data_IF_877940218918
#
_entry.id   IF_877940218918
#
_cell.length_a   1.000
_cell.length_b   1.000
_cell.length_c   1.000
_cell.angle_alpha   90.00
_cell.angle_beta   90.00
_cell.angle_gamma   90.00
#
_symmetry.space_group_name_H-M   'P 1'
#
loop_
_entity.id
_entity.type
_entity.pdbx_description
1 polymer ?
#
# COMPACT_ATOMS: atom_id res chain seq x y z
N UNK A 1 -8.57 14.70 -19.59
CA UNK A 1 -8.30 15.91 -18.84
C UNK A 1 -6.76 16.14 -18.30
N UNK A 2 -6.10 16.52 -18.17
CA UNK A 2 -4.31 16.62 -18.03
C UNK A 2 -3.76 17.42 -16.53
N UNK A 3 -3.21 16.41 -15.72
CA UNK A 3 -3.28 16.99 -14.46
C UNK A 3 -1.82 16.89 -14.27
N UNK A 4 -1.20 18.20 -13.80
CA UNK A 4 0.54 17.95 -13.62
C UNK A 4 0.40 16.96 -11.88
N UNK A 5 1.13 16.11 -11.56
CA UNK A 5 1.41 15.66 -10.46
C UNK A 5 2.68 16.00 -10.35
N UNK A 6 3.16 15.44 -8.98
CA UNK A 6 4.35 15.85 -8.04
C UNK A 6 4.01 14.63 -6.96
N UNK A 7 5.22 13.51 -6.86
CA UNK A 7 5.03 13.01 -5.60
C UNK A 7 6.24 13.75 -5.15
N UNK A 8 5.81 13.97 -3.97
CA UNK A 8 6.74 14.53 -3.10
C UNK A 8 7.94 13.38 -2.52
N UNK A 9 8.88 13.52 -2.22
CA UNK A 9 10.06 12.45 -1.49
C UNK A 9 9.58 12.46 -0.52
N UNK A 10 8.89 12.79 0.54
CA UNK A 10 8.34 12.17 1.77
C UNK A 10 7.64 10.61 1.65
N UNK A 11 6.81 11.10 0.84
CA UNK A 11 6.04 9.65 0.02
C UNK A 11 6.88 8.68 -0.58
N UNK A 12 8.13 8.42 -0.22
CA UNK A 12 8.64 7.30 -1.12
C UNK A 12 8.78 6.12 -0.10
N UNK A 13 9.02 5.20 -1.28
CA UNK A 13 9.07 3.75 -0.91
C UNK A 13 10.47 3.41 -0.66
N UNK A 14 11.29 3.14 -1.96
CA UNK A 14 12.71 3.27 -2.13
C UNK A 14 12.94 4.21 -2.26
N UNK A 15 14.50 5.15 -1.58
CA UNK A 15 15.24 6.32 -2.17
C UNK A 15 15.30 6.52 -3.82
N UNK A 16 14.33 8.01 -3.67
CA UNK A 16 14.09 8.52 -4.94
C UNK A 16 13.24 7.56 -5.74
N UNK A 17 12.25 6.65 -5.15
CA UNK A 17 10.97 6.02 -5.63
C UNK A 17 9.66 6.09 -5.03
N UNK A 18 9.06 6.89 -5.56
CA UNK A 18 8.10 7.14 -4.91
C UNK A 18 6.67 5.62 -4.25
N UNK A 19 6.58 5.48 -2.75
CA UNK A 19 5.71 4.27 -2.74
C UNK A 19 4.54 3.87 -3.41
N UNK A 20 4.61 2.38 -3.63
CA UNK A 20 3.78 2.36 -5.25
C UNK A 20 2.44 1.97 -4.71
N UNK A 21 2.20 1.87 -3.42
CA UNK A 21 0.55 1.97 -2.89
C UNK A 21 0.33 3.65 -3.18
N UNK A 22 0.85 4.67 -2.63
CA UNK A 22 0.64 6.09 -2.68
C UNK A 22 0.47 6.14 -4.11
N UNK A 23 1.06 5.71 -5.03
CA UNK A 23 0.75 6.53 -6.50
C UNK A 23 0.05 5.64 -7.00
N UNK A 24 -0.08 4.51 -6.60
CA UNK A 24 -1.77 3.88 -7.05
C UNK A 24 -2.73 4.49 -6.41
N UNK A 25 -2.81 5.14 -5.41
CA UNK A 25 -3.65 5.73 -4.68
C UNK A 25 -3.90 7.47 -5.41
N UNK A 26 -3.31 7.82 -5.59
CA UNK A 26 -3.12 9.24 -6.61
C UNK A 26 -3.61 9.05 -7.66
N UNK A 27 -3.56 7.50 -8.57
CA UNK A 27 -3.83 7.47 -9.73
C UNK A 27 -5.50 7.13 -9.55
N UNK A 28 -5.37 6.20 -8.28
CA UNK A 28 -7.18 5.83 -8.57
C UNK A 28 -7.93 6.98 -8.05
N UNK A 29 -7.66 8.07 -7.34
CA UNK A 29 -8.42 9.25 -6.74
C UNK A 29 -9.07 9.59 -8.19
N UNK A 30 -8.85 9.08 -9.32
CA UNK A 30 -9.36 9.85 -10.68
C UNK A 30 -10.20 8.28 -11.32
N UNK A 31 -10.64 7.27 -10.26
CA UNK A 31 -11.49 6.57 -11.01
C UNK A 31 -12.59 5.86 -9.38
N UNK A 32 -13.74 6.21 -10.58
CA UNK A 32 -15.13 5.71 -9.57
C UNK A 32 -14.59 3.89 -8.81
N UNK A 33 -15.16 3.83 -7.82
CA UNK A 33 -15.26 2.84 -6.91
C UNK A 33 -13.90 1.96 -7.14
N UNK A 34 -13.94 0.22 -6.62
CA UNK A 34 -12.82 -0.19 -7.15
C UNK A 34 -12.11 -0.15 -8.07
N UNK A 35 -10.69 0.23 -7.85
CA UNK A 35 -9.59 0.16 -9.21
C UNK A 35 -8.64 -0.60 -9.15
N UNK A 36 -7.31 -1.11 -10.76
CA UNK A 36 -6.71 -2.29 -11.04
C UNK A 36 -5.87 -0.68 -11.59
N UNK A 37 -4.52 -0.53 -10.78
CA UNK A 37 -3.53 0.59 -10.64
C UNK A 37 -2.15 -0.64 -11.25
N UNK A 38 -1.67 -0.85 -12.42
CA UNK A 38 0.00 -1.06 -13.25
C UNK A 38 0.63 -0.17 -12.87
N UNK A 39 2.01 0.03 -12.07
CA UNK A 39 2.96 0.52 -12.13
C UNK A 39 4.42 0.05 -12.95
N UNK A 40 3.97 0.59 -14.34
CA UNK A 40 4.87 0.19 -15.33
C UNK A 40 6.62 0.49 -15.21
N UNK A 41 6.17 1.68 -14.85
CA UNK A 41 8.14 1.66 -14.42
C UNK A 41 8.02 2.44 -12.54
N UNK A 42 9.51 2.02 -11.98
CA UNK A 42 9.48 3.11 -10.89
C UNK A 42 8.99 4.52 -11.12
N UNK A 43 7.97 5.04 -9.86
CA UNK A 43 7.26 5.99 -10.08
C UNK A 43 8.77 7.36 -9.86
N UNK A 44 9.09 8.59 -10.36
CA UNK A 44 10.03 9.37 -9.35
C UNK A 44 9.59 10.03 -8.78
N UNK A 45 10.36 10.76 -7.36
CA UNK A 45 9.76 11.63 -6.41
C UNK A 45 10.61 12.80 -6.80
N UNK A 46 9.84 13.70 -6.46
CA UNK A 46 10.01 15.38 -6.76
C UNK A 46 9.90 15.84 -8.49
N UNK A 47 9.31 14.94 -9.22
CA UNK A 47 9.30 15.55 -10.41
C UNK A 47 8.17 15.68 -10.91
N UNK A 48 8.22 16.36 -12.23
CA UNK A 48 6.75 16.73 -12.53
C UNK A 48 6.23 15.37 -13.45
N UNK A 49 4.97 15.24 -13.47
CA UNK A 49 4.21 13.81 -13.88
C UNK A 49 2.84 14.51 -14.49
N UNK A 50 2.45 14.05 -15.56
CA UNK A 50 1.24 14.33 -16.49
C UNK A 50 0.19 13.04 -15.83
N UNK A 51 -0.95 13.08 -15.71
CA UNK A 51 -2.01 12.43 -15.96
C UNK A 51 -3.15 12.30 -16.43
N UNK A 52 -3.01 11.88 -17.30
CA UNK A 52 -3.98 11.40 -18.56
C UNK A 52 -5.00 10.87 -18.02
N UNK A 53 -6.35 11.68 -18.37
CA UNK A 53 -7.59 10.75 -18.65
C UNK A 53 -8.05 10.58 -19.54
N UNK A 54 -8.73 9.41 -20.38
CA UNK A 54 -9.68 8.69 -21.74
C UNK A 54 -10.95 7.99 -21.16
N UNK A 55 -11.86 8.13 -21.42
CA UNK A 55 -12.63 7.85 -20.44
C UNK A 55 -12.81 7.06 -19.15
N UNK A 56 -12.53 6.13 -18.90
CA UNK A 56 -12.46 5.42 -17.73
C UNK A 56 -11.03 5.23 -17.34
N UNK A 57 -10.26 5.52 -18.31
CA UNK A 57 -8.75 4.73 -18.27
C UNK A 57 -7.74 6.10 -17.84
N UNK A 58 -6.95 6.17 -16.74
CA UNK A 58 -5.79 6.88 -16.55
C UNK A 58 -4.19 6.57 -16.56
N UNK A 59 -3.45 7.29 -17.00
CA UNK A 59 -2.62 7.26 -17.40
C UNK A 59 -1.52 7.99 -16.72
N UNK A 60 -0.43 7.81 -15.76
CA UNK A 60 0.55 8.40 -15.23
C UNK A 60 1.41 8.31 -16.10
N UNK A 61 2.21 9.74 -16.53
CA UNK A 61 3.16 9.76 -17.49
C UNK A 61 4.24 10.51 -17.21
N UNK A 62 5.55 10.23 -17.02
CA UNK A 62 6.76 11.18 -16.85
C UNK A 62 7.30 11.11 -18.63
N UNK A 63 7.00 12.29 -18.83
CA UNK A 63 7.14 13.10 -20.44
C UNK A 63 6.64 11.38 -21.50
N UNK A 64 7.31 10.77 -22.54
CA UNK A 64 6.58 9.95 -23.17
C UNK A 64 6.30 8.42 -22.26
N UNK A 65 7.01 8.44 -21.01
CA UNK A 65 7.53 7.01 -20.49
C UNK A 65 5.85 6.99 -19.69
N UNK A 66 5.25 5.94 -19.70
CA UNK A 66 4.21 5.57 -19.11
C UNK A 66 4.85 5.35 -17.68
N UNK A 67 4.25 5.62 -16.38
CA UNK A 67 4.59 5.41 -15.41
C UNK A 67 3.62 4.21 -14.81
N UNK A 68 2.13 4.99 -15.00
CA UNK A 68 1.34 3.69 -14.04
C UNK A 68 -0.27 3.94 -15.25
N UNK A 69 -1.02 3.00 -15.10
CA UNK A 69 -2.10 2.59 -15.67
C UNK A 69 -3.13 2.48 -14.88
N UNK A 70 -3.94 2.95 -14.83
CA UNK A 70 -5.04 2.55 -14.12
C UNK A 70 -6.55 2.50 -14.81
N UNK A 71 -7.43 1.77 -14.06
CA UNK A 71 -8.70 1.14 -14.86
C UNK A 71 -9.86 0.62 -13.42
N UNK A 72 -10.87 1.06 -13.86
CA UNK A 72 -12.09 0.65 -12.96
C UNK A 72 -11.98 -0.94 -13.01
N UNK A 73 -11.76 -1.98 -11.87
CA UNK A 73 -11.98 -3.28 -11.52
C UNK A 73 -13.03 -3.76 -11.08
N UNK A 74 -13.62 -4.61 -10.96
CA UNK A 74 -14.50 -5.54 -9.95
C UNK A 74 -13.76 -6.17 -9.09
N UNK A 75 -12.97 -6.37 -8.17
CA UNK A 75 -12.36 -7.12 -7.08
C UNK A 75 -13.01 -7.99 -6.55
N UNK A 76 -12.50 -9.40 -6.56
CA UNK A 76 -13.11 -10.45 -6.06
C UNK A 76 -11.63 -11.38 -5.14
N UNK A 77 -12.24 -11.55 -3.57
CA UNK A 77 -11.18 -11.75 -3.31
C UNK A 77 -12.10 -12.92 -2.40
N UNK A 78 -12.17 -14.29 -2.73
CA UNK A 78 -12.99 -14.98 -1.89
C UNK A 78 -12.38 -15.56 -0.57
N UNK A 79 -11.33 -15.73 -0.27
CA UNK A 79 -10.86 -15.84 1.46
C UNK A 79 -10.32 -14.60 2.08
N UNK A 80 -10.80 -13.50 2.25
CA UNK A 80 -9.84 -12.62 3.26
C UNK A 80 -10.13 -13.23 5.14
N UNK A 81 -8.88 -13.27 5.21
CA UNK A 81 -8.30 -14.02 6.99
C UNK A 81 -9.22 -12.59 7.34
N UNK A 82 -9.47 -13.80 8.75
CA UNK A 82 -10.36 -12.76 9.63
C UNK A 82 -9.39 -12.30 10.64
N UNK A 83 -9.47 -10.47 10.57
CA UNK A 83 -8.66 -9.96 11.57
C UNK A 83 -8.36 -10.24 13.11
N UNK A 84 -6.79 -10.03 13.35
CA UNK A 84 -6.40 -10.63 14.26
C UNK A 84 -7.25 -9.41 15.61
N UNK A 85 -7.19 -9.77 16.56
CA UNK A 85 -7.96 -8.15 18.03
C UNK A 85 -6.63 -7.21 17.59
N UNK A 86 -6.81 -6.15 17.66
CA UNK A 86 -5.43 -4.77 17.75
C UNK A 86 -4.14 -5.02 18.49
N UNK A 87 -4.20 -5.95 20.02
CA UNK A 87 -3.59 -6.46 20.68
C UNK A 87 -2.59 -7.12 19.99
N UNK A 88 -3.24 -8.23 19.52
CA UNK A 88 -2.44 -9.43 18.59
C UNK A 88 -1.23 -8.90 17.39
N UNK A 89 -2.20 -7.51 16.78
CA UNK A 89 -1.51 -6.67 15.66
C UNK A 89 -0.42 -5.85 16.08
N UNK A 90 -0.32 -5.60 17.62
CA UNK A 90 0.93 -5.01 18.22
C UNK A 90 1.98 -5.56 18.59
N UNK A 91 1.23 -7.07 19.39
CA UNK A 91 2.44 -8.25 19.20
C UNK A 91 3.21 -8.53 18.09
N UNK A 92 2.51 -8.92 17.03
CA UNK A 92 2.99 -8.75 15.68
C UNK A 92 3.89 -7.67 15.35
N UNK A 93 3.65 -6.58 15.38
CA UNK A 93 4.42 -5.63 15.04
C UNK A 93 5.46 -5.51 15.76
N UNK A 94 5.78 -5.69 16.85
CA UNK A 94 6.77 -6.14 17.59
C UNK A 94 7.67 -6.58 17.04
N UNK A 95 7.73 -7.68 16.63
CA UNK A 95 8.66 -8.66 15.90
C UNK A 95 8.67 -8.88 14.65
N UNK A 96 8.29 -7.94 14.27
CA UNK A 96 8.16 -7.23 12.55
C UNK A 96 9.93 -6.99 12.23
N UNK A 97 9.95 -7.50 11.03
CA UNK A 97 11.60 -6.89 10.28
C UNK A 97 11.63 -5.97 9.69
N UNK A 98 10.28 -5.28 9.65
CA UNK A 98 10.46 -4.41 9.09
C UNK A 98 11.06 -2.96 10.03
N UNK A 99 10.57 -3.25 11.73
CA UNK A 99 10.87 -2.57 12.86
C UNK A 99 12.41 -2.47 13.04
N UNK A 100 12.76 -3.31 12.09
CA UNK A 100 14.38 -3.68 12.52
C UNK A 100 15.36 -3.22 11.25
N UNK A 101 14.70 -3.01 10.26
CA UNK A 101 14.85 -1.77 9.06
C UNK A 101 14.62 -2.72 7.67
N UNK A 102 14.25 -4.22 8.02
CA UNK A 102 14.48 -4.23 6.82
C UNK A 102 13.62 -4.45 5.75
N UNK A 103 14.13 -4.72 4.32
CA UNK A 103 13.72 -4.50 2.59
C UNK A 103 13.51 -3.07 2.71
N UNK A 104 13.07 -1.86 3.51
CA UNK A 104 12.84 0.07 2.69
C UNK A 104 13.20 1.00 3.91
N UNK A 105 14.03 1.10 4.99
CA UNK A 105 13.70 1.94 6.00
C UNK A 105 13.55 3.36 5.95
N UNK A 106 13.67 3.73 4.82
CA UNK A 106 13.16 4.94 4.37
C UNK A 106 11.73 5.13 4.09
N UNK A 107 11.24 3.97 3.71
CA UNK A 107 9.73 3.75 3.42
C UNK A 107 8.37 4.56 3.64
N UNK A 108 7.81 6.03 3.25
CA UNK A 108 6.92 5.86 3.95
C UNK A 108 5.89 5.39 4.79
N UNK A 109 5.53 4.07 4.26
CA UNK A 109 4.61 3.57 5.13
C UNK A 109 5.11 2.31 5.89
N UNK A 110 6.19 1.72 6.22
CA UNK A 110 6.64 0.57 6.37
C UNK A 110 8.06 1.00 7.10
N UNK A 111 8.56 2.04 6.70
CA UNK A 111 10.14 2.65 7.31
C UNK A 111 10.17 3.11 8.51
N UNK A 112 11.51 2.23 9.20
CA UNK A 112 12.27 2.67 10.57
C UNK A 112 12.85 3.77 10.88
N UNK A 113 13.32 4.52 10.25
CA UNK A 113 13.82 5.46 10.01
C UNK A 113 13.01 6.67 9.91
N UNK A 114 11.75 6.77 9.69
CA UNK A 114 10.71 7.57 9.91
C UNK A 114 10.40 7.79 11.19
N UNK A 115 9.97 9.04 11.41
CA UNK A 115 9.68 9.65 12.63
C UNK A 115 8.39 9.45 12.88
N UNK A 116 7.90 9.59 14.19
CA UNK A 116 6.20 9.64 14.31
C UNK A 116 5.82 10.56 13.85
N UNK A 117 4.46 10.31 13.17
CA UNK A 117 3.81 11.60 11.89
C UNK A 117 4.57 12.40 10.67
N UNK A 118 6.07 11.25 10.58
CA UNK A 118 6.56 11.85 9.05
C UNK A 118 6.26 10.52 8.24
N UNK A 119 5.63 9.61 8.74
CA UNK A 119 5.48 8.33 8.25
C UNK A 119 4.39 7.48 9.06
N UNK A 120 3.77 6.06 8.26
CA UNK A 120 2.77 5.54 9.02
C UNK A 120 3.62 4.90 10.23
N UNK A 121 5.23 4.21 9.50
CA UNK A 121 5.83 3.38 11.28
C UNK A 121 4.74 1.68 11.48
N UNK A 122 4.30 1.41 9.74
CA UNK A 122 3.40 0.35 9.98
C UNK A 122 4.43 -0.80 9.79
N UNK A 123 4.63 -1.56 11.08
CA UNK A 123 5.41 -2.98 10.67
C UNK A 123 4.74 -4.39 10.67
N UNK A 124 4.24 -4.78 9.92
CA UNK A 124 3.88 -6.04 9.76
C UNK A 124 4.68 -6.85 10.15
N UNK A 125 4.09 -7.44 10.92
CA UNK A 125 4.26 -8.78 11.78
C UNK A 125 3.74 -10.23 11.41
N UNK A 126 4.40 -11.11 11.87
CA UNK A 126 3.60 -12.58 11.48
C UNK A 126 2.54 -12.63 12.89
N UNK A 127 1.77 -13.49 12.16
CA UNK A 127 1.03 -14.04 13.32
C UNK A 127 0.74 -14.99 13.50
N UNK A 128 0.94 -15.78 14.96
CA UNK A 128 0.89 -17.10 15.30
C UNK A 128 0.08 -17.97 14.88
N UNK A 129 -1.00 -17.73 14.39
CA UNK A 129 -2.37 -18.22 14.19
C UNK A 129 -2.24 -19.06 12.86
N UNK A 130 -1.98 -18.14 12.00
CA UNK A 130 -2.48 -18.00 10.50
C UNK A 130 -0.86 -17.75 10.26
N UNK A 131 -0.75 -18.21 8.73
CA UNK A 131 0.52 -17.47 7.51
C UNK A 131 0.37 -15.74 7.34
N UNK A 132 -0.35 -14.96 8.10
CA UNK A 132 -0.46 -13.39 7.96
C UNK A 132 0.53 -13.30 8.54
N UNK A 133 0.44 -11.64 7.96
CA UNK A 133 0.89 -10.62 8.94
C UNK A 133 -0.03 -9.50 9.17
N UNK A 134 0.27 -8.54 10.17
CA UNK A 134 -0.85 -7.78 11.12
C UNK A 134 0.25 -6.29 11.07
N UNK A 135 -0.45 -5.45 11.10
CA UNK A 135 0.43 -4.30 11.76
C UNK A 135 -0.73 -3.62 12.99
N UNK A 136 -1.06 -2.85 13.58
CA UNK A 136 -1.63 -1.61 14.11
C UNK A 136 -1.41 -0.14 13.46
N UNK A 137 -2.44 0.59 13.37
CA UNK A 137 -2.29 1.67 12.58
C UNK A 137 -3.34 2.49 12.57
N UNK A 138 -2.83 4.08 13.48
CA UNK A 138 -3.41 4.83 13.84
C UNK A 138 -3.05 6.04 12.96
N UNK A 139 -3.91 6.41 12.16
CA UNK A 139 -3.51 7.50 10.97
C UNK A 139 -3.23 8.96 11.22
N UNK A 140 -2.43 9.27 11.60
CA UNK A 140 -2.06 10.52 11.80
C UNK A 140 -3.04 11.72 11.01
N UNK A 141 -3.26 12.75 11.41
CA UNK A 141 -3.97 14.09 11.26
C UNK A 141 -3.49 14.62 9.93
N UNK A 142 -2.45 14.52 10.00
CA UNK A 142 -1.86 15.45 8.42
C UNK A 142 -1.94 14.33 7.27
N UNK A 143 -2.53 13.17 7.41
CA UNK A 143 -3.36 12.41 6.49
C UNK A 143 -4.45 12.54 6.01
N UNK A 144 -5.25 13.48 6.78
CA UNK A 144 -6.60 13.71 6.48
C UNK A 144 -7.06 15.12 5.74
N UNK A 145 -8.12 15.34 5.05
CA UNK A 145 -8.41 15.99 4.74
C UNK A 145 -9.21 17.16 5.64
N UNK A 146 -10.01 18.51 6.02
CA UNK A 146 -9.94 19.06 6.93
C UNK A 146 -11.66 18.75 7.59
N UNK A 147 -12.36 17.30 7.16
CA UNK A 147 -12.92 16.72 7.52
C UNK A 147 -12.67 15.14 8.85
N UNK A 148 -11.14 15.23 9.13
CA UNK A 148 -10.59 14.61 9.28
C UNK A 148 -10.58 13.06 9.18
N UNK A 149 -11.43 13.12 7.79
CA UNK A 149 -11.20 11.52 6.92
C UNK A 149 -9.77 11.76 6.10
N UNK A 150 -9.36 10.32 6.19
CA UNK A 150 -8.36 9.84 5.55
C UNK A 150 -8.07 9.97 4.35
N UNK A 151 -7.78 11.15 3.33
CA UNK A 151 -7.91 11.17 2.03
C UNK A 151 -7.52 9.47 1.26
N UNK A 152 -7.99 9.11 0.09
CA UNK A 152 -8.04 8.00 -0.33
C UNK A 152 -6.77 7.07 -0.56
N UNK A 153 -5.55 8.11 -0.99
CA UNK A 153 -4.84 7.52 -1.76
C UNK A 153 -3.32 7.08 -0.41
N UNK A 154 -3.82 7.59 0.50
CA UNK A 154 -3.01 7.08 1.97
C UNK A 154 -3.79 5.46 2.80
N UNK A 155 -5.25 5.35 2.35
CA UNK A 155 -5.28 4.04 2.68
C UNK A 155 -5.06 3.19 1.32
N UNK A 156 -4.71 3.38 -0.13
CA UNK A 156 -4.17 2.59 -0.78
C UNK A 156 -2.59 2.41 -0.11
N UNK A 157 -1.82 3.76 0.17
CA UNK A 157 -0.71 3.34 0.70
C UNK A 157 -0.57 2.07 1.91
N UNK A 158 -1.78 2.57 2.81
CA UNK A 158 -1.73 1.29 4.16
C UNK A 158 -1.72 -0.45 3.31
N UNK A 159 -2.17 -0.14 2.33
CA UNK A 159 -3.06 -1.99 1.61
C UNK A 159 -1.45 -2.37 1.15
N UNK A 160 -0.40 -1.50 0.23
CA UNK A 160 1.08 -1.90 -0.10
C UNK A 160 1.92 -2.65 0.90
N UNK A 161 2.47 -2.08 1.62
CA UNK A 161 3.79 -2.78 2.63
C UNK A 161 3.00 -3.99 3.16
N UNK A 162 1.65 -4.73 3.81
CA UNK A 162 1.51 -5.83 4.01
C UNK A 162 1.70 -6.78 3.32
N UNK A 163 1.23 -6.53 1.92
CA UNK A 163 1.52 -7.65 0.87
C UNK A 163 2.94 -8.09 0.73
N UNK A 164 3.68 -7.25 0.90
CA UNK A 164 5.29 -7.48 0.52
C UNK A 164 5.66 -8.44 1.43
N UNK A 165 4.68 -7.90 2.91
CA UNK A 165 5.68 -8.45 3.73
C UNK A 165 5.20 -9.96 4.01
N UNK A 166 3.92 -10.45 3.52
CA UNK A 166 3.03 -11.50 3.44
C UNK A 166 3.99 -12.43 2.27
N UNK A 167 4.64 -11.72 1.22
CA UNK A 167 5.13 -12.88 0.62
C UNK A 167 6.74 -12.71 0.76
N UNK A 168 7.35 -12.24 1.68
CA UNK A 168 8.58 -11.95 1.63
C UNK A 168 8.83 -13.36 2.37
N UNK A 169 9.86 -13.68 2.34
CA UNK A 169 11.01 -14.83 2.77
C UNK A 169 12.38 -14.88 2.49
N UNK A 170 13.49 -15.11 3.37
CA UNK A 170 14.41 -14.66 3.54
C UNK A 170 15.48 -15.36 2.46
N UNK A 171 14.84 -16.70 1.72
CA UNK A 171 15.53 -17.11 0.54
C UNK A 171 15.31 -16.07 -0.58
N UNK A 172 14.60 -15.39 -0.77
CA UNK A 172 14.01 -13.87 -2.15
C UNK A 172 15.65 -12.97 -1.67
N UNK A 173 16.38 -13.75 -2.94
CA UNK A 173 17.64 -12.56 -3.58
C UNK A 173 16.69 -11.66 -4.46
N UNK A 174 17.36 -10.42 -3.99
CA UNK A 174 16.72 -8.87 -4.66
C UNK A 174 16.06 -8.45 -4.17
N UNK A 175 15.16 -7.68 -4.78
CA UNK A 175 14.54 -6.22 -4.23
C UNK A 175 13.15 -6.84 -4.69
N UNK A 176 11.96 -6.04 -3.76
CA UNK A 176 10.40 -6.47 -4.01
C UNK A 176 9.80 -5.55 -4.54
N UNK A 177 9.57 -5.16 -5.61
CA UNK A 177 8.93 -4.25 -6.10
C UNK A 177 7.20 -4.42 -6.03
N UNK A 178 6.16 -3.67 -5.93
CA UNK A 178 5.12 -3.49 -6.47
C UNK A 178 5.18 -3.52 -7.76
N UNK A 179 4.45 -4.04 -8.84
CA UNK A 179 3.80 -4.26 -10.09
C UNK A 179 2.42 -3.76 -10.13
N UNK A 180 1.58 -4.59 -9.21
CA UNK A 180 -0.34 -4.31 -9.68
C UNK A 180 -0.02 -4.01 -7.94
N UNK A 181 -1.74 -3.03 -7.99
CA UNK A 181 -2.38 -3.47 -6.79
C UNK A 181 -4.40 -2.83 -7.44
N UNK A 182 -4.80 -4.06 -6.73
CA UNK A 182 -6.06 -3.12 -6.93
C UNK A 182 -6.68 -3.54 -5.99
N UNK A 183 -7.55 -2.43 -5.63
CA UNK A 183 -8.01 -1.86 -4.24
C UNK A 183 -9.46 -1.90 -4.17
N UNK A 184 -10.24 -2.23 -3.24
CA UNK A 184 -11.77 -1.45 -2.93
C UNK A 184 -11.81 -0.64 -1.49
N UNK A 185 -11.94 0.42 -2.00
CA UNK A 185 -12.13 1.17 -0.38
C UNK A 185 -13.50 1.60 0.04
N UNK A 186 -14.21 1.49 0.73
CA UNK A 186 -15.39 0.73 1.09
C UNK A 186 -15.99 1.87 2.31
N UNK A 187 -15.21 2.33 3.08
CA UNK A 187 -15.14 2.68 4.52
C UNK A 187 -14.09 4.26 4.31
N UNK A 188 -14.86 5.32 4.37
CA UNK A 188 -13.74 6.31 4.83
C UNK A 188 -13.32 6.51 6.17
N UNK A 189 -12.19 6.31 6.67
CA UNK A 189 -11.28 5.91 7.85
C UNK A 189 -10.62 7.75 8.04
N UNK A 190 -11.18 7.77 10.15
CA UNK A 190 -10.93 8.68 10.30
C UNK A 190 -9.85 8.70 10.84
N UNK A 191 -8.88 10.08 10.83
CA UNK A 191 -7.38 10.12 11.84
C UNK A 191 -7.06 10.04 13.19
N UNK A 192 -6.52 9.70 14.25
CA UNK A 192 -6.47 9.02 15.05
C UNK A 192 -7.30 8.04 15.39
N UNK A 193 -7.96 7.28 14.82
CA UNK A 193 -8.77 6.04 15.26
C UNK A 193 -7.74 4.66 14.78
N UNK A 194 -8.19 3.31 15.45
CA UNK A 194 -7.30 2.65 15.68
C UNK A 194 -7.74 1.72 15.02
N UNK A 195 -7.02 1.08 13.83
CA UNK A 195 -6.92 0.00 12.77
C UNK A 195 -6.00 -0.99 12.76
N UNK A 196 -6.50 -2.23 12.13
CA UNK A 196 -5.55 -3.31 12.08
C UNK A 196 -5.27 -3.19 10.55
N UNK A 197 -3.74 -3.43 9.84
CA UNK A 197 -3.95 -3.40 8.75
C UNK A 197 -3.52 -5.04 8.75
N UNK A 198 -3.45 -5.65 7.94
CA UNK A 198 -3.26 -7.17 7.36
C UNK A 198 -2.84 -7.30 6.25
N UNK A 199 -2.20 -8.70 5.78
CA UNK A 199 -1.68 -8.71 4.66
C UNK A 199 -1.05 -10.33 4.58
N UNK A 200 -1.32 -11.37 3.65
CA UNK A 200 -1.53 -12.31 3.83
C UNK A 200 -0.87 -13.13 1.76
N UNK A 201 0.04 -14.06 1.79
CA UNK A 201 -0.06 -15.21 0.53
C UNK A 201 -0.91 -15.32 0.32
N UNK A 202 -1.16 -15.25 -1.31
CA UNK A 202 -2.31 -16.17 -2.13
C UNK A 202 -1.41 -16.85 -3.10
N UNK A 203 0.02 -16.90 -3.35
CA UNK A 203 0.91 -18.02 -4.22
C UNK A 203 1.93 -17.00 -4.72
N UNK A 204 2.28 -17.80 -5.46
CA UNK A 204 3.95 -17.04 -6.46
C UNK A 204 3.74 -18.13 -8.38
N UNK A 205 4.23 -17.24 -8.99
CA UNK A 205 4.84 -18.06 -10.01
C UNK A 205 6.09 -16.95 -10.69
N UNK A 206 7.57 -18.48 -10.47
CA UNK A 206 8.32 -17.89 -10.81
C UNK A 206 8.31 -16.61 -9.49
N UNK A 207 9.55 -15.36 -10.26
CA UNK A 207 9.24 -14.41 -9.29
C UNK A 207 8.50 -13.85 -9.64
N UNK A 208 7.23 -13.90 -9.38
CA UNK A 208 5.86 -13.26 -9.21
C UNK A 208 5.37 -13.65 -8.37
N UNK A 209 5.10 -13.01 -7.52
CA UNK A 209 4.33 -12.88 -5.99
C UNK A 209 2.55 -12.51 -6.11
N UNK A 210 2.02 -12.74 -5.37
CA UNK A 210 0.29 -12.60 -5.63
C UNK A 210 0.48 -12.23 -3.82
N UNK A 211 0.17 -11.40 -3.21
CA UNK A 211 -0.78 -11.33 -2.11
C UNK A 211 -2.13 -10.34 -1.96
N UNK A 212 -3.07 -10.87 -0.69
CA UNK A 212 -3.91 -9.77 -0.42
C UNK A 212 -3.51 -9.09 0.85
N UNK A 213 -4.11 -8.16 0.78
CA UNK A 213 -4.26 -6.96 1.99
C UNK A 213 -5.41 -6.57 2.50
N UNK A 214 -5.70 -6.00 3.62
CA UNK A 214 -6.67 -5.08 4.14
C UNK A 214 -6.80 -4.44 5.15
N UNK A 215 -7.61 -3.36 5.35
CA UNK A 215 -8.17 -2.42 6.35
C UNK A 215 -9.11 -3.07 7.31
N UNK A 216 -8.67 -3.16 8.43
CA UNK A 216 -10.32 -3.28 9.36
C UNK A 216 -10.43 -2.12 10.37
N UNK A 217 -11.39 -1.84 11.08
CA UNK A 217 -11.81 -1.06 12.03
C UNK A 217 -11.35 -2.02 13.23
N UNK A 218 -10.80 -1.52 14.38
CA UNK A 218 -10.73 -1.94 15.57
C UNK A 218 -11.82 -2.95 16.14
N UNK A 219 -12.91 -3.04 15.67
CA UNK A 219 -13.91 -3.82 15.89
C UNK A 219 -14.41 -5.07 14.94
N UNK A 220 -12.96 -4.94 13.80
CA UNK A 220 -13.04 -6.10 12.39
C UNK A 220 -14.05 -5.73 11.45
N UNK A 221 -14.69 -4.88 11.45
CA UNK A 221 -14.95 -4.53 10.24
C UNK A 221 -14.30 -4.24 9.12
N UNK A 222 -14.31 -4.77 8.08
CA UNK A 222 -13.38 -4.83 6.89
C UNK A 222 -13.91 -3.32 6.22
N UNK A 223 -12.62 -2.47 5.99
CA UNK A 223 -12.71 -0.73 5.70
C UNK A 223 -12.23 -1.12 4.22
N UNK A 224 -11.44 -1.67 4.15
CA UNK A 224 -10.71 -1.56 2.53
C UNK A 224 -9.77 -3.16 2.52
N UNK A 225 -10.06 -3.39 0.97
CA UNK A 225 -9.21 -4.52 0.69
C UNK A 225 -8.57 -4.38 -0.55
N UNK A 226 -7.36 -4.85 -0.64
CA UNK A 226 -6.49 -5.04 -2.19
C UNK A 226 -5.86 -6.40 -2.58
N UNK A 227 -5.76 -6.83 -3.83
CA UNK A 227 -4.81 -7.89 -4.20
C UNK A 227 -3.94 -6.93 -5.21
N UNK A 228 -2.33 -7.57 -4.54
CA UNK A 228 -1.29 -7.32 -5.00
C UNK A 228 -0.38 -8.14 -6.30
N UNK A 229 0.25 -7.71 -6.91
CA UNK A 229 1.83 -8.21 -7.81
C UNK A 229 2.56 -7.64 -7.04
N UNK A 230 3.25 -8.99 -6.57
CA UNK A 230 5.26 -8.15 -6.53
C UNK A 230 5.88 -8.71 -7.34
N UNK A 231 6.98 -8.07 -8.17
CA UNK A 231 8.00 -8.58 -8.34
C UNK A 231 9.48 -8.90 -7.78
N UNK A 232 9.70 -9.93 -8.21
CA UNK A 232 11.82 -9.74 -7.58
C UNK A 232 12.61 -9.55 -8.61
N UNK A 233 13.29 -8.41 -8.57
CA UNK A 233 14.21 -7.95 -9.07
C UNK A 233 15.81 -7.73 -8.99
N UNK A 234 16.65 -8.21 -9.81
CA UNK A 234 17.80 -8.73 -8.90
C UNK A 234 18.65 -7.10 -8.85
#
# INVERSE_FOLDING_TARGET
MNKRIIIDHKYCGYKHIGNGGYVCGVVANHIDGAAKITLVTSPPVDHPMVLEQTGKKVLLKNGDVIVAKGEPFSLKIDDIPAPPTFKEAVEASQKSIAAKGSLSPDCFVCGSNRLKGEGYRLFPGHLLKNESVAAPWIPHNSLADESGFIKPEFVWAALDCPGAYAVFDENIKGTILLGQLTADVRETLKSEEEYIVTGWKIGNQGKKYFAGSAVFSKKGKLCSVASSVWFVVD
#
